data_IF_506625509295
#
_entry.id   IF_506625509295
#
_cell.length_a   1.000
_cell.length_b   1.000
_cell.length_c   1.000
_cell.angle_alpha   90.00
_cell.angle_beta   90.00
_cell.angle_gamma   90.00
#
_symmetry.space_group_name_H-M   'P 1'
#
loop_
_entity.id
_entity.type
_entity.pdbx_description
1 polymer ?
#
# COMPACT_ATOMS: atom_id res chain seq x y z
N UNK A 1 -5.76 3.78 19.95
CA UNK A 1 -4.78 3.04 19.38
C UNK A 1 -3.78 4.48 17.76
N UNK A 2 -4.89 4.41 16.95
CA UNK A 2 -4.50 4.87 15.67
C UNK A 2 -4.50 6.25 16.14
N UNK A 3 -5.73 6.93 17.16
CA UNK A 3 -5.75 8.52 17.30
C UNK A 3 -4.22 8.99 17.93
N UNK A 4 -3.72 8.41 18.81
CA UNK A 4 -2.40 8.70 19.68
C UNK A 4 -1.39 8.76 18.56
N UNK A 5 -0.90 7.84 17.96
CA UNK A 5 -0.13 8.06 16.25
C UNK A 5 -0.43 8.76 15.60
N UNK A 6 -1.46 9.22 15.32
CA UNK A 6 -1.52 10.22 14.41
C UNK A 6 -1.02 11.71 14.81
N UNK A 7 -1.50 11.60 15.86
CA UNK A 7 -1.21 13.10 16.75
C UNK A 7 0.06 13.40 17.34
N UNK A 8 0.81 12.09 16.94
CA UNK A 8 2.21 12.16 17.59
C UNK A 8 3.22 12.42 16.51
N UNK A 9 2.47 11.79 15.33
CA UNK A 9 3.57 11.85 13.79
C UNK A 9 2.68 13.13 13.51
N UNK A 10 2.18 13.99 13.61
CA UNK A 10 1.48 15.75 13.34
C UNK A 10 2.51 16.69 13.77
N UNK A 11 3.05 16.25 15.67
CA UNK A 11 3.43 17.08 16.20
C UNK A 11 4.92 16.79 15.91
N UNK A 12 5.87 16.07 14.98
CA UNK A 12 7.15 15.75 14.56
C UNK A 12 6.90 16.21 13.07
N UNK A 13 5.90 16.58 12.61
CA UNK A 13 6.30 17.73 11.12
C UNK A 13 6.04 16.45 9.90
N UNK A 14 5.23 15.52 10.25
CA UNK A 14 4.78 14.28 9.30
C UNK A 14 4.02 14.59 8.57
N UNK A 15 4.29 14.77 7.36
CA UNK A 15 2.82 15.23 6.02
C UNK A 15 2.23 13.83 5.76
N UNK A 16 0.85 14.56 5.87
CA UNK A 16 -0.36 13.29 5.52
C UNK A 16 -1.07 13.53 4.17
N UNK A 17 -0.79 12.30 3.23
CA UNK A 17 -1.61 12.74 2.00
C UNK A 17 -2.82 11.45 2.01
N UNK A 18 -3.95 11.85 2.50
CA UNK A 18 -5.23 11.28 2.58
C UNK A 18 -5.83 11.16 1.31
N UNK A 19 -6.54 9.84 1.33
CA UNK A 19 -7.41 9.60 -0.33
C UNK A 19 -6.96 9.76 -1.00
N UNK A 20 -5.11 9.39 -1.03
CA UNK A 20 -4.15 9.61 -1.99
C UNK A 20 -3.19 8.23 -2.09
N UNK A 21 -4.34 7.10 -2.83
CA UNK A 21 -3.61 5.67 -3.46
C UNK A 21 -2.26 5.34 -3.84
N UNK A 22 -1.04 5.20 -3.25
CA UNK A 22 -0.18 4.43 -4.13
C UNK A 22 -0.46 3.49 -5.04
N UNK A 23 0.45 3.70 -6.18
CA UNK A 23 0.49 3.13 -7.51
C UNK A 23 1.51 2.43 -7.59
N UNK A 24 2.77 3.04 -7.75
CA UNK A 24 4.20 2.54 -8.33
C UNK A 24 5.30 2.89 -7.44
N UNK A 25 5.91 1.76 -6.91
CA UNK A 25 7.31 2.26 -6.38
C UNK A 25 8.50 2.65 -7.43
N UNK A 26 9.07 3.67 -7.24
CA UNK A 26 10.20 4.11 -8.40
C UNK A 26 11.47 3.69 -7.85
N UNK A 27 12.32 3.39 -8.83
CA UNK A 27 13.49 2.79 -8.76
C UNK A 27 14.59 3.57 -9.36
N UNK A 28 15.55 4.22 -9.16
CA UNK A 28 16.79 4.54 -9.87
C UNK A 28 17.50 3.24 -10.98
N UNK A 29 18.62 3.86 -11.40
CA UNK A 29 18.97 2.93 -12.23
C UNK A 29 20.06 1.96 -11.45
N UNK A 30 20.75 2.42 -10.57
CA UNK A 30 21.15 1.40 -9.51
C UNK A 30 20.10 0.74 -8.91
N UNK A 31 19.04 0.53 -8.98
CA UNK A 31 18.32 -0.65 -8.09
C UNK A 31 17.74 0.48 -6.76
N UNK A 32 17.96 1.63 -6.82
CA UNK A 32 17.51 2.15 -5.39
C UNK A 32 16.21 2.56 -5.07
N UNK A 33 15.35 2.98 -4.06
CA UNK A 33 14.68 3.71 -4.48
C UNK A 33 14.56 5.09 -4.02
N UNK A 34 13.66 5.54 -5.50
CA UNK A 34 13.51 7.33 -5.70
C UNK A 34 12.61 7.65 -5.41
N UNK A 35 11.53 7.22 -5.29
CA UNK A 35 9.85 8.04 -5.49
C UNK A 35 8.93 7.17 -5.23
N UNK A 36 7.65 7.46 -5.01
CA UNK A 36 6.27 6.74 -5.05
C UNK A 36 5.46 7.34 -5.70
N UNK A 37 4.79 7.20 -6.95
CA UNK A 37 3.83 7.66 -7.54
C UNK A 37 2.39 7.08 -6.80
N UNK A 38 1.61 7.57 -6.60
CA UNK A 38 0.13 7.73 -6.09
C UNK A 38 -0.56 8.72 -7.20
N UNK A 39 -1.62 8.38 -6.78
CA UNK A 39 -3.26 9.15 -7.25
C UNK A 39 -3.78 9.75 -6.07
N UNK A 40 -3.99 11.00 -6.26
CA UNK A 40 -5.29 12.12 -5.65
C UNK A 40 -6.70 11.86 -6.19
N UNK A 41 -7.58 12.50 -4.89
CA UNK A 41 -8.92 12.37 -4.86
C UNK A 41 -9.28 12.68 -6.69
N UNK A 42 -8.53 13.43 -6.75
CA UNK A 42 -8.89 14.08 -8.56
C UNK A 42 -8.30 13.49 -9.30
N UNK A 43 -7.57 12.09 -9.56
CA UNK A 43 -7.28 11.39 -10.42
C UNK A 43 -5.63 12.17 -10.94
N UNK A 44 -5.65 12.95 -10.21
CA UNK A 44 -3.86 13.53 -10.68
C UNK A 44 -2.99 12.45 -10.03
N UNK A 45 -1.87 12.11 -11.17
CA UNK A 45 -0.17 11.41 -10.23
C UNK A 45 0.20 12.62 -9.78
N UNK A 46 0.67 12.21 -8.64
CA UNK A 46 2.00 12.56 -7.47
C UNK A 46 2.64 12.40 -7.39
N UNK A 47 3.92 12.59 -8.04
CA UNK A 47 5.24 11.85 -7.83
C UNK A 47 5.82 12.17 -6.97
N UNK A 48 6.10 11.39 -5.84
CA UNK A 48 6.60 11.82 -4.09
C UNK A 48 8.42 11.50 -4.36
N UNK A 49 9.34 12.03 -4.42
CA UNK A 49 10.48 12.04 -3.84
C UNK A 49 11.35 11.20 -2.84
N UNK A 50 11.67 10.22 -2.41
CA UNK A 50 12.21 9.82 -1.46
C UNK A 50 12.56 8.53 -1.48
N UNK A 51 14.02 8.63 -0.52
CA UNK A 51 15.31 7.89 -0.67
C UNK A 51 14.90 6.02 -0.45
N UNK A 52 13.80 6.28 0.57
CA UNK A 52 13.49 4.77 1.35
C UNK A 52 11.85 5.53 1.32
N UNK A 53 11.60 3.79 1.10
CA UNK A 53 9.87 3.57 1.57
C UNK A 53 9.64 2.42 2.16
N UNK A 54 8.46 2.75 3.34
CA UNK A 54 8.26 1.63 4.16
C UNK A 54 6.53 1.07 4.12
N UNK A 55 6.02 0.10 3.32
CA UNK A 55 5.02 -0.47 3.32
C UNK A 55 4.62 -0.89 4.10
N UNK A 56 3.17 -0.35 5.20
CA UNK A 56 2.56 -0.52 5.69
C UNK A 56 0.91 -0.84 5.41
N UNK A 57 0.88 -1.32 4.12
CA UNK A 57 -0.68 -1.32 3.54
C UNK A 57 -1.54 -2.60 3.65
N UNK A 58 -0.86 -3.71 4.94
CA UNK A 58 -1.28 -4.68 5.72
C UNK A 58 -1.54 -5.83 4.73
N UNK A 59 -2.47 -6.79 4.50
CA UNK A 59 -2.57 -8.13 3.57
C UNK A 59 -3.48 -7.92 2.29
N UNK A 60 -3.56 -9.10 1.30
CA UNK A 60 -4.81 -8.70 0.66
C UNK A 60 -6.19 -9.88 0.75
N UNK A 61 -6.01 -9.99 2.19
CA UNK A 61 -6.70 -10.89 2.71
C UNK A 61 -8.49 -10.41 2.19
N UNK A 62 -8.79 -9.04 1.45
CA UNK A 62 -9.83 -8.71 1.02
C UNK A 62 -9.93 -8.87 -0.59
N UNK A 63 -8.62 -9.59 -1.22
CA UNK A 63 -8.88 -9.39 -2.56
C UNK A 63 -9.09 -11.44 -2.99
N UNK A 64 -9.63 -11.91 -2.99
CA UNK A 64 -10.19 -13.27 -3.27
C UNK A 64 -9.21 -13.68 -5.00
N UNK A 65 -9.04 -12.82 -5.79
CA UNK A 65 -8.24 -13.42 -6.94
C UNK A 65 -6.95 -13.45 -6.92
N UNK A 66 -6.41 -12.63 -6.00
CA UNK A 66 -5.04 -12.40 -5.28
C UNK A 66 -5.08 -13.51 -4.39
N UNK A 67 -5.98 -14.20 -3.53
CA UNK A 67 -5.39 -15.32 -2.90
C UNK A 67 -5.44 -16.53 -3.64
N UNK A 68 -6.28 -16.77 -4.37
CA UNK A 68 -6.35 -17.73 -5.64
C UNK A 68 -5.28 -17.59 -6.44
N UNK A 69 -4.84 -16.70 -7.22
CA UNK A 69 -3.57 -16.99 -7.91
C UNK A 69 -2.42 -17.20 -7.08
N UNK A 70 -2.15 -16.73 -6.19
CA UNK A 70 -0.79 -17.19 -5.20
C UNK A 70 -1.26 -18.09 -4.54
N UNK A 71 -2.25 -18.78 -4.21
CA UNK A 71 -2.26 -19.78 -2.72
C UNK A 71 -2.95 -20.89 -3.69
N UNK A 72 -4.08 -20.66 -4.99
CA UNK A 72 -5.15 -22.07 -5.04
C UNK A 72 -5.67 -21.87 -4.46
N UNK A 73 -6.24 -21.18 -3.23
CA UNK A 73 -7.88 -21.44 -2.31
C UNK A 73 -8.47 -20.67 -2.42
N UNK A 74 -9.86 -20.87 -2.39
CA UNK A 74 -10.96 -19.96 -2.74
C UNK A 74 -11.59 -19.72 -1.38
N UNK A 75 -12.24 -18.38 -1.23
CA UNK A 75 -12.90 -17.67 -0.08
C UNK A 75 -14.03 -18.32 -0.27
N UNK A 76 -14.66 -18.59 1.42
CA UNK A 76 -16.06 -18.87 1.06
C UNK A 76 -15.79 -20.55 0.93
N UNK A 77 -15.38 -21.20 0.34
CA UNK A 77 -14.85 -22.42 0.15
C UNK A 77 -13.98 -23.46 0.80
N UNK A 78 -12.76 -22.99 0.97
CA UNK A 78 -11.50 -23.42 1.54
C UNK A 78 -10.75 -22.97 2.30
N UNK A 79 -11.75 -21.43 2.55
CA UNK A 79 -10.84 -20.44 3.54
C UNK A 79 -11.74 -19.32 3.95
N UNK A 80 -11.84 -19.04 4.92
CA UNK A 80 -12.78 -17.69 5.59
C UNK A 80 -12.23 -16.71 6.25
N UNK A 81 -12.61 -15.36 5.76
CA UNK A 81 -11.50 -14.48 5.66
C UNK A 81 -12.15 -12.75 6.88
N UNK A 82 -11.22 -12.66 8.20
CA UNK A 82 -11.74 -11.60 8.70
C UNK A 82 -10.96 -10.24 8.28
N UNK A 83 -10.31 -10.24 7.44
CA UNK A 83 -9.74 -8.94 6.58
C UNK A 83 -10.57 -8.09 6.91
N UNK A 84 -9.66 -6.56 7.63
CA UNK A 84 -9.99 -5.15 7.12
C UNK A 84 -10.54 -5.19 5.51
N UNK A 85 -12.02 -3.87 5.03
CA UNK A 85 -11.71 -3.92 3.77
C UNK A 85 -10.50 -2.87 3.67
N UNK A 86 -10.35 -3.53 2.29
CA UNK A 86 -8.90 -2.33 1.77
C UNK A 86 -8.21 -3.22 1.56
N UNK A 87 -7.41 -4.37 2.64
CA UNK A 87 -6.30 -5.08 2.47
C UNK A 87 -6.92 -6.08 1.21
N UNK A 88 -6.52 -5.96 0.07
CA UNK A 88 -6.66 -6.19 -1.82
C UNK A 88 -5.30 -6.12 -2.13
N UNK A 89 -3.88 -6.03 -1.32
CA UNK A 89 -2.47 -6.62 -1.88
C UNK A 89 -1.69 -5.32 -2.08
N UNK A 90 -2.35 -4.18 -2.58
CA UNK A 90 -1.84 -3.32 -3.50
C UNK A 90 -0.14 -3.13 -2.94
N UNK A 91 0.09 -2.98 -1.53
CA UNK A 91 1.92 -2.73 -1.30
C UNK A 91 2.13 -4.33 -1.38
N UNK A 92 2.01 -4.82 -1.54
CA UNK A 92 2.47 -6.30 -1.75
C UNK A 92 3.09 -6.39 -3.81
N UNK A 93 1.85 -6.04 -4.32
CA UNK A 93 2.16 -5.75 -5.60
C UNK A 93 3.23 -4.64 -5.95
N UNK A 94 3.13 -3.60 -5.42
CA UNK A 94 4.09 -2.35 -5.68
C UNK A 94 5.12 -3.09 -5.50
N UNK A 95 5.42 -3.78 -4.17
CA UNK A 95 6.53 -4.55 -3.87
C UNK A 95 7.48 -5.56 -4.87
N UNK A 96 6.76 -6.23 -5.16
CA UNK A 96 7.04 -7.16 -6.39
C UNK A 96 7.62 -6.05 -7.55
N UNK A 97 6.55 -5.09 -8.25
CA UNK A 97 7.15 -4.61 -8.99
C UNK A 97 8.36 -3.60 -9.39
N UNK A 98 8.71 -3.54 -7.83
CA UNK A 98 10.27 -2.77 -7.93
C UNK A 98 11.14 -3.80 -7.77
#
# INVERSE_FOLDING_TARGET
MNKALYARAQELGVTFLLETPAKKILKDEDGKVCGVVAVNKEGKEIQIECEAAIICTGGAGCNPEFIREQTGYKFGEDMFNFAIPGNVGDGIRMAWEA
#
